data_IF_448695370764
#
_entry.id   IF_448695370764
#
_cell.length_a   1.000
_cell.length_b   1.000
_cell.length_c   1.000
_cell.angle_alpha   90.00
_cell.angle_beta   90.00
_cell.angle_gamma   90.00
#
_symmetry.space_group_name_H-M   'P 1'
#
loop_
_entity.id
_entity.type
_entity.pdbx_description
1 polymer ?
#
# COMPACT_ATOMS: atom_id res chain seq x y z
N UNK A 1 -22.23 36.05 -57.22
CA UNK A 1 -22.44 36.50 -55.85
C UNK A 1 -22.50 35.64 -54.67
N UNK A 2 -21.21 35.74 -53.92
CA UNK A 2 -20.85 35.77 -52.48
C UNK A 2 -22.35 35.47 -52.05
N UNK A 3 -21.77 35.49 -50.37
CA UNK A 3 -21.20 35.25 -49.98
C UNK A 3 -20.02 34.03 -49.09
N UNK A 4 -18.74 34.44 -48.51
CA UNK A 4 -18.02 33.30 -47.69
C UNK A 4 -18.20 34.23 -46.56
N UNK A 5 -18.10 34.10 -45.84
CA UNK A 5 -17.51 34.79 -44.33
C UNK A 5 -18.29 34.47 -42.84
N UNK A 6 -17.16 34.98 -41.93
CA UNK A 6 -17.45 34.78 -40.69
C UNK A 6 -18.03 33.93 -39.91
N UNK A 7 -16.12 32.85 -39.11
CA UNK A 7 -16.89 31.89 -37.91
C UNK A 7 -15.28 31.28 -37.82
N UNK A 8 -14.31 31.69 -37.78
CA UNK A 8 -13.10 31.70 -37.32
C UNK A 8 -12.20 32.70 -36.20
N UNK A 9 -12.89 32.52 -35.24
CA UNK A 9 -12.37 33.83 -34.21
C UNK A 9 -12.87 32.96 -32.53
N UNK A 10 -13.12 31.68 -32.37
CA UNK A 10 -13.46 31.64 -30.71
C UNK A 10 -12.44 30.64 -30.22
N UNK A 11 -11.10 30.38 -31.21
CA UNK A 11 -10.37 29.35 -30.65
C UNK A 11 -8.98 29.84 -29.97
N UNK A 12 -8.73 30.98 -29.47
CA UNK A 12 -7.75 32.00 -28.98
C UNK A 12 -7.81 31.47 -27.59
N UNK A 13 -8.34 31.42 -26.82
CA UNK A 13 -8.37 31.26 -25.43
C UNK A 13 -8.03 30.06 -24.27
N UNK A 14 -7.65 29.20 -24.56
CA UNK A 14 -7.46 28.47 -23.79
C UNK A 14 -6.11 28.08 -22.84
N UNK A 15 -4.93 29.24 -23.33
CA UNK A 15 -3.67 28.87 -23.42
C UNK A 15 -3.28 29.76 -22.41
N UNK A 16 -3.92 30.12 -21.51
CA UNK A 16 -3.30 31.09 -19.95
C UNK A 16 -3.21 30.69 -18.99
N UNK A 17 -3.41 29.56 -18.61
CA UNK A 17 -3.25 28.69 -17.28
C UNK A 17 -2.07 27.80 -17.17
N UNK A 18 -0.66 28.33 -17.63
CA UNK A 18 0.28 27.29 -17.32
C UNK A 18 0.59 28.28 -15.99
N UNK A 19 0.44 27.49 -14.73
CA UNK A 19 0.87 27.62 -13.91
C UNK A 19 2.59 27.35 -13.98
N UNK A 20 3.29 27.94 -13.62
CA UNK A 20 4.98 28.43 -13.68
C UNK A 20 5.00 27.19 -12.78
N UNK A 21 5.16 25.82 -12.56
CA UNK A 21 5.44 25.04 -11.14
C UNK A 21 7.00 25.53 -11.28
N UNK A 22 6.82 26.89 -9.99
CA UNK A 22 8.32 27.44 -9.76
C UNK A 22 9.45 26.10 -8.97
N UNK A 23 9.84 25.89 -9.71
CA UNK A 23 10.95 24.28 -9.08
C UNK A 23 11.14 25.24 -7.33
N UNK A 24 10.32 25.23 -6.13
CA UNK A 24 10.80 25.42 -5.38
C UNK A 24 12.13 24.99 -5.20
N UNK A 25 13.05 25.70 -4.48
CA UNK A 25 14.61 25.82 -4.71
C UNK A 25 14.14 24.90 -2.89
N UNK A 26 15.75 23.48 -3.35
CA UNK A 26 15.85 22.92 -1.75
C UNK A 26 15.81 23.80 -0.32
N UNK A 27 16.70 24.85 -1.22
CA UNK A 27 16.64 25.56 0.63
C UNK A 27 15.51 26.48 0.79
N UNK A 28 14.34 26.74 0.27
CA UNK A 28 12.92 27.15 0.87
C UNK A 28 12.21 26.09 1.61
N UNK A 29 12.28 25.11 1.03
CA UNK A 29 11.57 23.96 1.43
C UNK A 29 12.52 23.85 2.93
N UNK A 30 13.69 23.73 3.11
CA UNK A 30 14.18 23.44 4.10
C UNK A 30 14.09 24.61 5.24
N UNK A 31 14.21 25.61 4.93
CA UNK A 31 13.29 27.13 5.53
C UNK A 31 12.18 27.07 6.17
N UNK A 32 11.24 26.72 5.09
CA UNK A 32 9.79 26.04 5.62
C UNK A 32 9.52 25.07 6.83
N UNK A 33 10.24 23.81 6.18
CA UNK A 33 10.73 22.83 7.01
C UNK A 33 11.01 23.44 8.80
N UNK A 34 11.75 24.02 8.97
CA UNK A 34 12.58 24.53 9.68
C UNK A 34 11.92 25.19 10.79
N UNK A 35 11.00 26.61 10.06
CA UNK A 35 9.97 27.17 10.41
C UNK A 35 8.71 26.37 11.14
N UNK A 36 8.25 25.69 10.36
CA UNK A 36 7.15 24.15 11.05
C UNK A 36 7.47 23.87 12.07
N UNK A 37 8.80 23.56 12.13
CA UNK A 37 9.25 22.96 13.64
C UNK A 37 9.57 23.82 14.72
N UNK A 38 9.65 25.30 14.48
CA UNK A 38 9.42 26.27 15.21
C UNK A 38 7.81 26.19 16.25
N UNK A 39 7.27 26.08 15.31
CA UNK A 39 5.63 26.27 15.49
C UNK A 39 4.91 25.23 16.21
N UNK A 40 5.60 23.74 16.07
CA UNK A 40 5.43 22.69 16.77
C UNK A 40 5.82 22.59 18.14
N UNK A 41 5.37 23.59 19.23
CA UNK A 41 5.44 23.72 20.65
C UNK A 41 5.05 22.41 21.57
N UNK A 42 4.13 21.71 20.91
CA UNK A 42 3.19 20.45 21.50
C UNK A 42 4.04 19.33 21.04
N UNK A 43 4.60 18.56 21.78
CA UNK A 43 4.94 17.35 22.06
C UNK A 43 3.58 16.77 21.98
N UNK A 44 3.29 15.70 20.81
CA UNK A 44 1.94 14.94 21.51
C UNK A 44 2.17 14.11 22.02
N UNK A 45 1.50 13.44 23.00
CA UNK A 45 1.21 12.24 23.73
C UNK A 45 2.16 11.11 23.53
N UNK A 46 3.40 11.21 24.26
CA UNK A 46 4.06 9.91 23.99
C UNK A 46 3.45 8.94 25.22
N UNK A 47 2.73 8.17 24.23
CA UNK A 47 2.47 6.46 24.61
C UNK A 47 3.77 6.22 24.71
N UNK A 48 3.98 5.57 26.19
CA UNK A 48 4.70 4.40 26.41
C UNK A 48 4.12 3.43 27.09
N UNK A 49 4.92 2.09 26.76
CA UNK A 49 4.52 1.07 27.55
C UNK A 49 3.72 0.69 28.92
N UNK A 50 3.68 2.01 29.66
CA UNK A 50 2.54 2.16 30.78
C UNK A 50 1.47 2.65 30.27
N UNK A 51 1.27 3.07 29.38
CA UNK A 51 -0.30 3.66 28.89
C UNK A 51 -0.70 2.70 28.27
N UNK A 52 -0.52 1.55 27.99
CA UNK A 52 -0.84 0.20 27.60
C UNK A 52 -1.77 -0.47 28.34
N UNK A 53 -3.32 -0.93 27.95
CA UNK A 53 -3.99 -1.70 29.32
C UNK A 53 -3.34 -2.84 29.32
N UNK A 54 -3.60 -3.54 30.56
CA UNK A 54 -2.84 -4.75 31.07
C UNK A 54 -3.22 -6.02 30.12
N UNK A 55 -3.87 -5.96 29.35
CA UNK A 55 -4.48 -6.73 28.37
C UNK A 55 -3.66 -6.85 26.73
N UNK A 56 -3.51 -5.56 26.57
CA UNK A 56 -2.32 -5.25 25.32
C UNK A 56 -0.88 -5.58 25.69
N UNK A 57 -0.44 -5.78 27.31
CA UNK A 57 0.94 -6.17 27.18
C UNK A 57 1.11 -7.81 27.08
N UNK A 58 1.59 -8.22 26.30
CA UNK A 58 1.87 -9.72 25.66
C UNK A 58 3.52 -10.07 26.26
N UNK A 59 3.92 -10.45 27.39
CA UNK A 59 4.83 -10.57 28.22
C UNK A 59 5.38 -11.24 27.20
N UNK A 60 6.77 -11.10 26.80
CA UNK A 60 7.85 -11.46 25.99
C UNK A 60 7.83 -12.64 26.59
N UNK A 61 8.04 -13.82 25.49
CA UNK A 61 7.46 -15.50 25.97
C UNK A 61 9.31 -15.42 25.68
N UNK A 62 9.34 -15.75 27.53
CA UNK A 62 11.60 -15.65 27.87
C UNK A 62 11.75 -14.96 28.79
N UNK A 63 10.47 -13.86 29.48
CA UNK A 63 11.15 -13.62 30.72
C UNK A 63 11.25 -13.96 32.23
N UNK A 64 12.53 -13.92 32.54
CA UNK A 64 12.97 -15.36 33.65
C UNK A 64 11.86 -14.45 34.64
N UNK A 65 11.75 -15.57 35.15
CA UNK A 65 10.31 -15.59 36.47
C UNK A 65 11.47 -15.09 37.73
N UNK A 66 10.93 -14.20 38.32
CA UNK A 66 12.00 -14.43 39.44
C UNK A 66 11.38 -15.30 41.02
N UNK A 67 12.61 -15.65 41.51
CA UNK A 67 12.38 -17.12 42.26
C UNK A 67 11.43 -16.90 43.73
N UNK A 68 10.22 -17.69 43.87
CA UNK A 68 10.18 -18.29 44.82
C UNK A 68 11.01 -19.28 45.26
N UNK A 69 11.54 -19.01 46.88
CA UNK A 69 12.54 -20.40 47.10
C UNK A 69 11.76 -22.06 47.22
N UNK A 70 12.49 -22.72 46.86
CA UNK A 70 13.64 -23.81 48.09
C UNK A 70 13.77 -24.84 46.69
N UNK A 71 14.93 -25.20 47.39
CA UNK A 71 15.72 -26.88 47.29
C UNK A 71 15.38 -27.86 45.90
N UNK A 72 17.00 -27.99 45.32
CA UNK A 72 16.91 -29.41 45.28
C UNK A 72 17.08 -29.92 43.65
N UNK A 73 18.42 -30.19 43.52
CA UNK A 73 19.29 -31.34 43.20
C UNK A 73 19.30 -31.45 41.29
N UNK A 74 20.16 -31.44 40.78
CA UNK A 74 20.83 -32.42 39.76
C UNK A 74 19.98 -32.34 38.19
N UNK A 75 20.23 -32.74 36.97
CA UNK A 75 21.73 -32.52 36.33
C UNK A 75 21.11 -33.60 35.35
N UNK A 76 21.96 -32.95 34.35
CA UNK A 76 21.78 -33.58 32.99
C UNK A 76 20.26 -33.73 31.97
N UNK A 77 20.53 -33.08 30.84
CA UNK A 77 22.08 -33.23 29.38
C UNK A 77 20.70 -33.15 28.26
N UNK A 78 21.98 -32.61 27.28
CA UNK A 78 21.76 -32.70 25.51
C UNK A 78 20.26 -32.80 25.15
N UNK A 79 20.02 -31.84 23.95
CA UNK A 79 21.19 -31.62 23.08
C UNK A 79 20.28 -30.84 21.70
N UNK A 80 20.64 -29.78 21.01
CA UNK A 80 20.42 -30.00 19.18
C UNK A 80 18.59 -30.21 19.32
N UNK A 81 18.70 -29.11 18.05
CA UNK A 81 17.59 -29.32 16.93
C UNK A 81 17.20 -28.02 16.58
N UNK A 82 18.07 -27.42 15.70
CA UNK A 82 17.53 -26.32 14.86
C UNK A 82 16.96 -26.73 13.91
N UNK A 83 15.69 -26.64 13.81
CA UNK A 83 15.30 -26.31 12.52
C UNK A 83 14.30 -25.37 12.35
N UNK A 84 14.52 -24.56 10.67
CA UNK A 84 14.08 -23.19 10.47
C UNK A 84 12.76 -23.49 9.74
N UNK A 85 11.88 -22.61 10.27
CA UNK A 85 10.97 -22.56 10.01
C UNK A 85 10.65 -21.09 9.54
N UNK A 86 10.84 -20.61 8.24
CA UNK A 86 10.13 -19.06 7.47
C UNK A 86 9.12 -19.48 7.05
N UNK A 87 8.52 -18.57 6.68
CA UNK A 87 7.37 -18.38 5.90
C UNK A 87 6.00 -18.23 6.75
N UNK A 88 5.85 -16.59 6.84
CA UNK A 88 3.59 -16.41 7.31
C UNK A 88 3.79 -15.25 7.12
N UNK A 89 4.04 -14.91 5.94
CA UNK A 89 3.38 -13.95 5.05
C UNK A 89 2.42 -14.07 3.87
N UNK A 90 2.16 -14.78 3.71
CA UNK A 90 1.39 -15.18 2.65
C UNK A 90 0.01 -15.32 2.63
N UNK A 91 -0.27 -15.89 3.98
CA UNK A 91 -1.53 -15.72 4.31
C UNK A 91 -2.52 -14.44 4.46
N UNK A 92 -1.92 -12.80 4.61
CA UNK A 92 -2.31 -12.07 4.79
C UNK A 92 -3.14 -11.39 3.27
N UNK A 93 -2.13 -11.92 1.92
CA UNK A 93 -2.89 -11.76 0.50
C UNK A 93 -3.90 -12.76 0.42
N UNK A 94 -4.34 -13.69 1.15
CA UNK A 94 -5.51 -14.33 0.58
C UNK A 94 -6.82 -13.87 1.14
N UNK A 95 -6.49 -13.42 2.44
CA UNK A 95 -8.01 -12.85 3.29
C UNK A 95 -8.67 -11.76 2.56
N UNK A 96 -8.06 -10.90 1.54
CA UNK A 96 -8.68 -9.89 1.03
C UNK A 96 -9.25 -10.59 -0.06
N UNK A 97 -8.66 -11.04 -1.08
CA UNK A 97 -8.82 -12.00 -2.31
C UNK A 97 -10.45 -12.96 -1.68
N UNK A 98 -10.18 -13.57 -0.24
CA UNK A 98 -10.95 -14.53 0.01
C UNK A 98 -12.82 -13.65 0.25
N UNK A 99 -12.42 -12.55 0.44
CA UNK A 99 -13.41 -11.62 0.83
C UNK A 99 -14.59 -11.34 -0.62
N UNK A 100 -14.06 -12.07 -1.48
CA UNK A 100 -14.75 -12.00 -2.76
C UNK A 100 -15.80 -12.99 -3.54
N UNK A 101 -14.98 -14.23 -2.72
CA UNK A 101 -15.32 -15.56 -3.96
C UNK A 101 -16.14 -16.46 -2.53
N UNK A 102 -16.48 -15.77 -0.79
CA UNK A 102 -17.56 -16.82 -0.08
C UNK A 102 -18.67 -16.12 -0.04
N UNK A 103 -19.41 -15.47 -0.96
CA UNK A 103 -21.12 -15.20 -0.70
C UNK A 103 -21.68 -16.21 -1.44
N UNK A 104 -21.71 -17.25 -1.81
CA UNK A 104 -22.47 -18.19 -1.64
C UNK A 104 -23.63 -18.79 -1.18
N UNK A 105 -24.17 -17.96 -0.29
CA UNK A 105 -25.34 -17.82 0.23
C UNK A 105 -26.08 -16.90 1.39
N UNK A 106 -25.71 -16.06 1.96
CA UNK A 106 -26.02 -14.70 2.07
C UNK A 106 -26.79 -14.12 0.95
N UNK A 107 -27.64 -13.66 1.54
CA UNK A 107 -28.42 -12.56 0.41
C UNK A 107 -27.29 -11.45 0.05
N UNK A 108 -27.16 -10.84 -1.35
CA UNK A 108 -26.39 -9.60 -1.85
C UNK A 108 -26.42 -8.61 -0.69
N UNK A 109 -25.27 -7.64 -0.16
CA UNK A 109 -25.41 -6.92 0.55
C UNK A 109 -26.82 -5.90 0.06
N UNK A 110 -27.66 -5.65 0.76
CA UNK A 110 -29.01 -4.95 0.06
C UNK A 110 -28.48 -3.94 -0.74
N UNK A 111 -29.58 -3.96 -1.96
CA UNK A 111 -29.83 -3.39 -3.26
C UNK A 111 -29.67 -1.89 -2.65
N UNK A 112 -29.41 -1.25 -1.67
CA UNK A 112 -29.18 -0.05 -0.86
C UNK A 112 -28.28 1.00 -1.15
N UNK A 113 -28.10 1.74 -0.93
CA UNK A 113 -27.05 3.60 -0.76
C UNK A 113 -25.77 2.68 -0.07
N UNK A 114 -25.94 2.09 1.05
CA UNK A 114 -24.82 2.11 1.47
C UNK A 114 -23.98 0.63 1.36
N UNK A 115 -24.95 -0.54 0.72
CA UNK A 115 -24.22 -1.38 0.02
C UNK A 115 -23.34 -1.16 -1.48
N UNK A 116 -24.08 -0.47 -1.75
CA UNK A 116 -23.22 -0.12 -2.94
C UNK A 116 -22.55 0.61 -2.62
N UNK A 117 -21.93 2.04 -1.79
CA UNK A 117 -21.13 2.61 -1.51
C UNK A 117 -20.04 1.82 -0.67
N UNK A 118 -20.03 0.71 -0.34
CA UNK A 118 -19.22 0.00 0.29
C UNK A 118 -18.81 -0.83 -0.44
N UNK A 119 -19.45 -1.34 -1.32
CA UNK A 119 -18.42 -2.53 -2.71
C UNK A 119 -17.79 -1.96 -3.62
N UNK A 120 -18.25 -0.52 -3.44
CA UNK A 120 -17.27 0.52 -4.66
C UNK A 120 -16.09 1.14 -3.89
N UNK A 121 -16.14 1.31 -2.73
CA UNK A 121 -15.12 2.06 -1.47
C UNK A 121 -14.28 0.22 -1.58
N UNK A 122 -14.37 -0.44 -1.09
CA UNK A 122 -13.60 -1.88 -1.37
C UNK A 122 -12.76 -2.50 -2.25
N UNK A 123 -13.93 -1.92 -4.09
CA UNK A 123 -13.10 -1.86 -5.51
C UNK A 123 -11.75 -0.64 -5.34
N UNK A 124 -12.22 0.03 -5.04
CA UNK A 124 -11.33 1.29 -5.60
C UNK A 124 -10.72 1.78 -4.74
N UNK A 125 -10.51 0.61 -3.78
CA UNK A 125 -9.24 0.34 -2.53
C UNK A 125 -8.64 -0.51 -3.38
N UNK A 126 -8.71 -1.64 -2.88
CA UNK A 126 -7.83 -2.66 -4.24
C UNK A 126 -7.51 -2.01 -5.25
N UNK A 127 -8.22 -1.29 -6.17
CA UNK A 127 -7.56 -0.83 -7.45
C UNK A 127 -6.16 0.17 -7.25
N UNK A 128 -6.46 0.95 -6.11
CA UNK A 128 -5.35 2.14 -5.49
C UNK A 128 -4.48 0.93 -4.77
N UNK A 129 -4.30 -0.47 -4.12
CA UNK A 129 -3.16 -0.97 -3.09
C UNK A 129 -2.88 -1.09 -4.54
N UNK A 130 -3.56 -1.78 -5.58
CA UNK A 130 -2.63 -2.49 -7.13
C UNK A 130 -1.87 -1.53 -7.54
N UNK A 131 -2.06 -0.57 -7.50
CA UNK A 131 -1.61 0.53 -8.11
C UNK A 131 -0.34 1.15 -7.58
N UNK A 132 -0.66 0.83 -6.40
CA UNK A 132 0.64 1.63 -5.07
C UNK A 132 1.98 0.75 -5.30
N UNK A 133 1.25 -0.91 -5.44
CA UNK A 133 2.06 -1.78 -5.20
C UNK A 133 3.31 -1.82 -6.26
N UNK A 134 2.91 -1.70 -7.84
CA UNK A 134 3.43 -1.85 -9.05
C UNK A 134 4.16 -0.88 -8.94
N UNK A 135 4.14 0.70 -8.51
CA UNK A 135 4.17 1.65 -8.28
C UNK A 135 5.88 1.38 -7.62
N UNK A 136 5.65 0.71 -6.22
CA UNK A 136 6.88 0.02 -5.28
C UNK A 136 7.48 -0.43 -5.68
N UNK A 137 7.27 -1.00 -6.50
CA UNK A 137 8.39 -2.27 -6.78
C UNK A 137 9.07 -2.19 -8.07
N UNK A 138 8.79 -0.79 -8.60
CA UNK A 138 9.16 -0.83 -10.17
C UNK A 138 9.97 0.12 -9.63
N UNK A 139 10.01 0.97 -8.79
CA UNK A 139 10.90 2.28 -8.16
C UNK A 139 12.06 1.36 -7.33
N UNK A 140 11.78 0.29 -6.72
CA UNK A 140 13.10 -0.63 -6.29
C UNK A 140 13.66 -1.03 -7.29
N UNK A 141 13.09 -1.60 -8.55
CA UNK A 141 13.74 -2.01 -10.05
C UNK A 141 14.55 -1.14 -10.46
N UNK A 142 13.93 0.44 -10.34
CA UNK A 142 15.02 1.55 -10.48
C UNK A 142 16.49 1.77 -9.71
N UNK A 143 16.34 1.68 -8.61
CA UNK A 143 17.09 1.64 -7.58
C UNK A 143 18.66 0.39 -7.91
N UNK A 144 17.54 -0.78 -7.91
CA UNK A 144 18.92 -2.20 -8.65
C UNK A 144 19.17 -1.95 -9.37
N UNK A 145 18.69 -1.30 -10.47
CA UNK A 145 19.69 -1.06 -11.73
C UNK A 145 21.10 -0.12 -11.67
N UNK A 146 20.67 0.59 -10.73
CA UNK A 146 21.93 1.83 -10.29
C UNK A 146 23.14 1.11 -9.56
N UNK A 147 22.43 -0.11 -8.74
CA UNK A 147 23.17 -0.50 -7.63
C UNK A 147 24.00 -1.76 -8.65
N UNK A 148 23.24 -2.49 -9.48
CA UNK A 148 24.09 -3.31 -11.00
C UNK A 148 25.15 -2.41 -11.74
N UNK A 149 25.20 -1.48 -11.64
CA UNK A 149 26.32 -0.13 -12.44
C UNK A 149 27.35 -0.19 -11.18
N UNK A 150 27.50 -0.69 -9.95
CA UNK A 150 28.55 -0.03 -9.14
C UNK A 150 29.72 -0.43 -9.38
N UNK A 151 30.56 -0.02 -9.29
CA UNK A 151 32.32 -0.54 -9.52
C UNK A 151 32.32 -1.46 -8.68
N UNK A 152 31.72 -1.76 -7.24
CA UNK A 152 32.11 -3.20 -6.85
C UNK A 152 31.46 -4.34 -7.30
N UNK A 153 32.33 -5.20 -7.79
CA UNK A 153 31.26 -6.66 -8.29
C UNK A 153 30.64 -7.25 -7.45
N UNK A 154 31.03 -7.12 -6.24
CA UNK A 154 30.27 -8.18 -5.65
C UNK A 154 28.92 -7.60 -4.96
N UNK A 155 28.26 -6.10 -4.67
CA UNK A 155 27.25 -5.09 -4.99
C UNK A 155 26.44 -5.22 -6.48
N UNK A 156 27.44 -5.38 -8.08
CA UNK A 156 26.54 -5.22 -9.29
C UNK A 156 26.44 -6.97 -9.48
N UNK A 157 26.88 -7.81 -8.69
CA UNK A 157 26.12 -9.44 -8.92
C UNK A 157 25.11 -9.51 -7.82
N UNK A 158 24.91 -9.36 -6.50
CA UNK A 158 23.54 -9.43 -5.39
C UNK A 158 22.82 -7.96 -6.19
N UNK A 159 23.08 -7.24 -6.72
CA UNK A 159 21.87 -6.31 -7.17
C UNK A 159 21.26 -7.15 -8.54
N UNK A 160 21.82 -8.04 -9.57
CA UNK A 160 21.73 -8.55 -10.84
C UNK A 160 20.49 -9.75 -10.16
N UNK A 161 20.99 -10.63 -9.17
CA UNK A 161 20.36 -11.46 -8.57
C UNK A 161 18.49 -11.30 -8.19
N UNK A 162 19.11 -10.02 -7.51
CA UNK A 162 17.72 -9.75 -6.93
C UNK A 162 16.63 -9.26 -7.97
N UNK A 163 17.18 -8.68 -8.78
CA UNK A 163 16.57 -7.56 -9.93
C UNK A 163 15.59 -9.42 -10.66
N UNK A 164 16.02 -10.66 -10.79
CA UNK A 164 15.42 -11.57 -11.03
C UNK A 164 14.13 -11.70 -10.53
N UNK A 165 14.05 -11.85 -9.07
CA UNK A 165 12.94 -12.07 -7.94
C UNK A 165 11.99 -11.17 -8.17
N UNK A 166 12.80 -9.44 -8.42
CA UNK A 166 11.81 -8.66 -8.27
C UNK A 166 10.86 -8.47 -10.08
N UNK A 167 11.47 -8.77 -10.70
CA UNK A 167 10.76 -8.90 -12.39
C UNK A 167 9.66 -10.37 -12.02
N UNK A 168 10.05 -11.01 -11.26
CA UNK A 168 8.57 -11.75 -10.74
C UNK A 168 7.55 -11.18 -9.93
N UNK A 169 7.73 -10.59 -9.13
CA UNK A 169 6.95 -9.74 -8.28
C UNK A 169 6.32 -8.60 -9.09
N UNK A 170 6.86 -7.80 -9.80
CA UNK A 170 6.13 -6.77 -11.03
C UNK A 170 5.21 -7.49 -11.69
N UNK A 171 5.66 -8.40 -12.46
CA UNK A 171 4.74 -9.05 -13.41
C UNK A 171 2.97 -9.74 -12.35
N UNK A 172 3.88 -10.55 -10.98
CA UNK A 172 2.53 -10.44 -10.07
C UNK A 172 1.65 -9.54 -10.21
N UNK A 173 2.13 -8.33 -9.57
CA UNK A 173 1.50 -7.19 -9.22
C UNK A 173 0.89 -6.66 -10.24
N UNK A 174 1.28 -6.57 -11.38
CA UNK A 174 0.79 -6.02 -12.74
C UNK A 174 -0.71 -7.15 -12.78
N UNK A 175 -0.58 -8.35 -12.89
CA UNK A 175 -1.55 -9.43 -12.96
C UNK A 175 -3.01 -8.32 -12.05
N UNK A 176 -2.25 -8.71 -10.67
CA UNK A 176 -3.53 -7.95 -9.29
C UNK A 176 -3.77 -6.84 -9.74
N UNK A 177 -3.41 -5.79 -10.53
CA UNK A 177 -3.74 -4.49 -11.32
C UNK A 177 -4.85 -4.68 -12.01
N UNK A 178 -4.70 -6.17 -13.28
CA UNK A 178 -5.48 -6.27 -14.54
C UNK A 178 -6.56 -6.61 -14.08
N UNK A 179 -6.55 -7.75 -12.86
CA UNK A 179 -7.59 -8.31 -11.95
C UNK A 179 -8.38 -7.18 -11.29
N UNK A 180 -7.50 -6.22 -10.53
CA UNK A 180 -8.64 -5.07 -9.65
C UNK A 180 -9.43 -4.24 -11.05
N UNK A 181 -8.50 -4.41 -11.85
CA UNK A 181 -9.64 -3.05 -12.91
C UNK A 181 -10.32 -3.49 -13.73
N UNK A 182 -10.49 -4.94 -13.74
CA UNK A 182 -11.74 -5.73 -14.68
C UNK A 182 -12.43 -6.23 -13.47
N UNK A 183 -12.24 -6.08 -12.96
CA UNK A 183 -13.26 -6.05 -11.43
C UNK A 183 -13.95 -4.42 -10.93
N UNK A 184 -13.40 -3.32 -11.51
CA UNK A 184 -13.52 -2.16 -11.14
C UNK A 184 -14.83 -2.22 -12.19
N UNK A 185 -14.11 -2.46 -13.51
CA UNK A 185 -15.37 -2.33 -15.03
C UNK A 185 -16.59 -3.23 -14.56
N UNK A 186 -16.11 -4.80 -14.03
CA UNK A 186 -17.69 -5.26 -14.17
C UNK A 186 -18.65 -4.60 -13.47
N UNK A 187 -18.14 -4.29 -11.58
CA UNK A 187 -18.83 -3.23 -11.10
C UNK A 187 -19.13 -2.49 -11.86
N UNK A 188 -18.98 -1.41 -12.67
CA UNK A 188 -19.57 -0.31 -13.62
C UNK A 188 -20.68 -0.74 -14.44
N UNK A 189 -20.30 -1.77 -14.58
CA UNK A 189 -21.45 -2.30 -16.10
C UNK A 189 -22.62 -2.74 -15.30
N UNK A 190 -22.39 -3.66 -13.64
CA UNK A 190 -23.71 -3.97 -12.80
C UNK A 190 -24.14 -2.69 -12.29
N UNK A 191 -23.66 -2.14 -11.65
CA UNK A 191 -24.36 -0.70 -11.32
C UNK A 191 -25.40 -0.16 -12.40
N UNK A 192 -24.86 0.02 -13.67
CA UNK A 192 -25.40 0.45 -14.57
C UNK A 192 -26.41 -0.33 -15.45
N UNK A 193 -26.43 -1.71 -14.73
CA UNK A 193 -27.83 -2.60 -15.42
C UNK A 193 -28.95 -2.60 -13.99
N UNK A 194 -28.09 -2.49 -13.27
CA UNK A 194 -28.97 -2.22 -12.00
C UNK A 194 -29.86 -0.30 -11.35
N UNK A 195 -29.29 0.65 -12.78
CA UNK A 195 -29.84 1.37 -12.60
C UNK A 195 -29.25 2.62 -11.54
N UNK A 196 -28.25 2.11 -10.97
CA UNK A 196 -27.51 2.53 -9.54
C UNK A 196 -27.30 4.02 -9.77
N UNK A 197 -27.71 4.88 -8.91
CA UNK A 197 -27.17 6.86 -9.35
C UNK A 197 -25.42 6.62 -9.24
N UNK A 198 -24.84 7.20 -10.39
CA UNK A 198 -22.86 7.15 -10.63
C UNK A 198 -22.59 7.87 -9.11
N UNK A 199 -23.56 8.51 -8.58
CA UNK A 199 -22.81 9.22 -7.20
C UNK A 199 -22.66 8.04 -5.70
N UNK A 200 -23.00 6.73 -6.07
CA UNK A 200 -23.64 6.23 -5.36
C UNK A 200 -22.22 5.26 -5.52
N UNK A 201 -21.55 5.19 -6.60
CA UNK A 201 -20.35 4.26 -6.94
C UNK A 201 -18.93 4.79 -7.35
N UNK A 202 -19.00 6.18 -6.97
CA UNK A 202 -17.70 6.94 -6.97
C UNK A 202 -16.64 6.75 -5.82
#
# INVERSE_FOLDING_TARGET
>A
MTARGAGLLACLWIGATAHQVDAQSLGDVARQEAARREQIKTSGKVLTNADLPPSAVLAPAGAPAAPAPEAGSELAEAARGRESASTTDEAKAKATAAAAADTKGKAAPADDEDGWRSRAAAINGALSEARTQVRQLKALGDRLSLESQAANPDIAARASAERADLRAQVAKAEERLAEATAAHEAFQREARAAGVPSAWIQ
#
